data_IF_928400330272
#
_entry.id   IF_928400330272
#
_cell.length_a   1.000
_cell.length_b   1.000
_cell.length_c   1.000
_cell.angle_alpha   90.00
_cell.angle_beta   90.00
_cell.angle_gamma   90.00
#
_symmetry.space_group_name_H-M   'P 1'
#
loop_
_entity.id
_entity.type
_entity.pdbx_description
1 polymer ?
#
# COMPACT_ATOMS: atom_id res chain seq x y z
N UNK A 1 24.57 7.48 31.07
CA UNK A 1 22.94 6.95 31.04
C UNK A 1 22.29 8.23 30.34
N UNK A 2 22.57 8.99 30.49
CA UNK A 2 22.12 10.16 30.16
C UNK A 2 21.77 10.75 28.45
N UNK A 3 22.87 9.77 27.59
CA UNK A 3 22.77 10.06 26.21
C UNK A 3 21.85 9.05 25.93
N UNK A 4 21.36 8.29 26.21
CA UNK A 4 20.79 7.00 25.80
C UNK A 4 18.57 7.53 25.71
N UNK A 5 18.74 8.62 26.70
CA UNK A 5 17.13 9.16 27.00
C UNK A 5 17.24 10.07 25.84
N UNK A 6 18.20 10.90 25.71
CA UNK A 6 18.44 11.42 24.36
C UNK A 6 17.80 11.10 23.12
N UNK A 7 17.96 9.68 22.43
CA UNK A 7 17.56 9.24 21.74
C UNK A 7 15.99 8.77 21.76
N UNK A 8 15.91 8.43 22.66
CA UNK A 8 14.37 8.26 22.65
C UNK A 8 13.14 8.91 23.01
N UNK A 9 14.03 10.22 23.30
CA UNK A 9 13.28 11.75 23.79
C UNK A 9 13.39 12.25 22.24
N UNK A 10 13.91 11.90 21.19
CA UNK A 10 13.96 12.20 20.02
C UNK A 10 12.84 10.78 18.55
N UNK A 11 13.13 9.84 19.09
CA UNK A 11 11.91 8.67 18.68
C UNK A 11 11.13 9.09 18.62
N UNK A 12 10.54 8.99 19.92
CA UNK A 12 9.10 9.68 20.26
C UNK A 12 8.23 10.83 19.96
N UNK A 13 8.67 11.72 19.09
CA UNK A 13 8.51 12.56 18.19
C UNK A 13 7.94 12.61 16.92
N UNK A 14 9.30 11.15 16.35
CA UNK A 14 9.09 10.98 15.20
C UNK A 14 8.04 9.78 15.04
N UNK A 15 7.51 9.39 15.95
CA UNK A 15 6.45 8.01 16.12
C UNK A 15 5.28 9.34 16.36
N UNK A 16 4.92 10.27 16.83
CA UNK A 16 3.97 10.87 17.37
C UNK A 16 3.85 11.89 16.20
N UNK A 17 4.48 12.11 14.99
CA UNK A 17 4.71 12.70 13.82
C UNK A 17 3.90 11.70 12.81
N UNK A 18 4.44 10.64 13.02
CA UNK A 18 3.87 9.59 12.21
C UNK A 18 2.34 9.35 12.60
N UNK A 19 1.87 9.58 13.69
CA UNK A 19 0.22 8.85 14.20
C UNK A 19 -0.59 9.99 14.12
N UNK A 20 0.25 11.80 13.62
CA UNK A 20 -0.35 12.45 13.75
C UNK A 20 -0.73 12.75 12.34
N UNK A 21 0.46 12.35 11.09
CA UNK A 21 0.20 11.93 9.81
C UNK A 21 -0.99 11.04 9.57
N UNK A 22 -0.63 10.14 10.08
CA UNK A 22 -2.27 8.92 9.59
C UNK A 22 -3.17 9.17 10.43
N UNK A 23 -3.34 10.16 11.61
CA UNK A 23 -4.71 10.63 12.05
C UNK A 23 -5.27 12.05 10.60
N UNK A 24 -4.30 12.75 10.59
CA UNK A 24 -4.66 13.46 9.13
C UNK A 24 -4.95 13.57 7.82
N UNK A 25 -4.38 12.05 7.54
CA UNK A 25 -4.72 10.95 6.38
C UNK A 25 -6.03 10.47 6.43
N UNK A 26 -6.34 9.89 7.63
CA UNK A 26 -7.83 9.25 7.65
C UNK A 26 -8.35 10.25 7.49
N UNK A 27 -8.82 11.61 8.37
CA UNK A 27 -9.41 12.28 7.92
C UNK A 27 -9.99 12.91 6.94
N UNK A 28 -8.80 12.78 6.40
CA UNK A 28 -8.44 13.14 4.65
C UNK A 28 -9.81 12.54 3.65
N UNK A 29 -9.24 10.79 4.18
CA UNK A 29 -9.43 9.80 3.50
C UNK A 29 -11.38 9.88 3.88
N UNK A 30 -11.68 10.29 4.95
CA UNK A 30 -12.99 9.87 5.78
C UNK A 30 -14.05 10.83 4.96
N UNK A 31 -13.61 12.66 4.66
CA UNK A 31 -13.67 13.60 4.36
C UNK A 31 -14.75 13.97 2.64
N UNK A 32 -14.20 12.79 1.70
CA UNK A 32 -14.58 13.18 0.31
C UNK A 32 -15.31 12.38 -0.02
N UNK A 33 -15.98 11.34 0.22
CA UNK A 33 -17.03 10.22 -0.07
C UNK A 33 -18.06 10.79 -0.97
N UNK A 34 -18.10 11.79 -1.84
CA UNK A 34 -18.55 11.73 -2.99
C UNK A 34 -17.40 12.21 -3.82
N UNK A 35 -17.66 10.71 -5.13
CA UNK A 35 -16.91 11.43 -6.61
C UNK A 35 -16.16 10.01 -7.24
N UNK A 36 -15.11 10.21 -6.27
CA UNK A 36 -14.34 9.45 -7.27
C UNK A 36 -13.79 8.18 -6.54
N UNK A 37 -13.91 6.96 -6.57
CA UNK A 37 -13.54 5.40 -5.90
C UNK A 37 -12.05 5.65 -5.65
N UNK A 38 -11.42 5.86 -6.93
CA UNK A 38 -10.06 5.69 -7.04
C UNK A 38 -8.71 6.26 -6.30
N UNK A 39 -8.84 7.86 -5.95
CA UNK A 39 -8.01 8.93 -5.12
C UNK A 39 -7.74 7.57 -3.87
N UNK A 40 -8.27 7.14 -3.51
CA UNK A 40 -8.21 6.20 -2.06
C UNK A 40 -7.13 5.26 -2.12
N UNK A 41 -7.21 4.37 -3.13
CA UNK A 41 -5.86 3.06 -3.37
C UNK A 41 -4.70 4.19 -3.71
N UNK A 42 -4.26 5.00 -4.28
CA UNK A 42 -3.06 5.54 -4.75
C UNK A 42 -2.61 6.46 -3.65
N UNK A 43 -3.37 6.90 -2.82
CA UNK A 43 -2.98 8.03 -1.14
C UNK A 43 -2.88 6.17 -0.32
N UNK A 44 -3.38 5.30 -0.15
CA UNK A 44 -3.15 3.80 0.72
C UNK A 44 -1.63 3.46 -0.02
N UNK A 45 -1.44 3.63 -1.13
CA UNK A 45 -0.12 3.10 -1.91
C UNK A 45 1.11 4.06 -1.43
N UNK A 46 0.55 5.44 -1.62
CA UNK A 46 1.61 6.37 -0.87
C UNK A 46 2.06 6.21 0.62
N UNK A 47 0.94 6.54 1.12
CA UNK A 47 0.98 5.85 2.56
C UNK A 47 1.75 4.68 2.96
N UNK A 48 1.28 3.50 2.62
CA UNK A 48 2.19 2.11 2.45
C UNK A 48 3.46 1.99 2.41
N UNK A 49 3.95 2.72 1.24
CA UNK A 49 5.13 3.09 0.76
C UNK A 49 6.18 3.60 1.72
N UNK A 50 5.98 5.04 2.40
CA UNK A 50 6.04 5.85 2.90
C UNK A 50 6.51 4.47 4.24
N UNK A 51 5.24 4.36 4.74
CA UNK A 51 6.22 3.64 6.26
C UNK A 51 6.97 2.29 5.97
N UNK A 52 7.26 1.67 4.82
CA UNK A 52 7.71 0.90 4.32
C UNK A 52 9.27 1.30 4.70
N UNK A 53 9.29 2.58 3.81
CA UNK A 53 10.81 3.30 3.95
C UNK A 53 11.03 3.67 5.03
N UNK A 54 10.34 4.23 6.11
CA UNK A 54 10.40 4.86 6.63
C UNK A 54 11.27 3.66 7.55
N UNK A 55 10.34 2.59 7.95
CA UNK A 55 11.01 1.18 8.64
C UNK A 55 12.56 0.86 7.93
N UNK A 56 12.87 0.45 6.85
CA UNK A 56 14.18 0.17 6.44
C UNK A 56 15.26 1.09 6.54
N UNK A 57 14.73 2.66 6.75
CA UNK A 57 15.70 3.41 7.36
C UNK A 57 15.88 2.92 9.13
N UNK A 58 14.84 2.51 9.65
CA UNK A 58 15.21 2.55 11.20
C UNK A 58 15.84 1.03 11.29
N UNK A 59 15.77 0.28 10.19
CA UNK A 59 16.57 -1.15 10.26
C UNK A 59 18.36 -0.59 9.99
N UNK A 60 18.04 0.30 9.37
CA UNK A 60 19.44 0.65 8.56
C UNK A 60 20.15 1.34 10.00
N UNK A 61 19.31 2.14 10.44
CA UNK A 61 20.05 2.99 11.98
C UNK A 61 20.09 2.08 13.08
N UNK A 62 19.25 1.20 13.62
CA UNK A 62 19.58 0.37 14.53
C UNK A 62 20.63 -0.80 14.44
N UNK A 63 21.29 -1.49 12.96
CA UNK A 63 21.89 -2.09 12.47
C UNK A 63 23.21 -1.64 12.54
N UNK A 64 23.51 -0.05 12.03
CA UNK A 64 24.25 0.76 12.28
C UNK A 64 24.95 1.38 13.99
N UNK A 65 24.11 1.40 14.95
CA UNK A 65 24.25 1.40 16.39
C UNK A 65 24.39 -0.10 16.82
N UNK A 66 24.28 -1.20 16.46
CA UNK A 66 24.83 -2.03 16.87
C UNK A 66 26.32 -2.49 16.64
N UNK A 67 26.54 -2.19 15.59
CA UNK A 67 28.53 -2.15 15.00
C UNK A 67 29.03 -1.79 15.92
N UNK A 68 28.69 -0.32 16.18
CA UNK A 68 29.30 0.79 17.34
C UNK A 68 29.51 0.56 18.75
N UNK A 69 28.05 0.49 19.32
CA UNK A 69 27.76 0.16 20.23
C UNK A 69 27.94 -1.16 21.34
N UNK A 70 27.72 -2.28 20.31
CA UNK A 70 27.38 -3.31 20.49
C UNK A 70 25.89 -3.52 20.79
N UNK A 71 25.56 -4.92 21.61
CA UNK A 71 24.51 -5.38 21.40
C UNK A 71 23.50 -4.84 22.90
N UNK A 72 22.88 -3.70 22.90
CA UNK A 72 22.36 -3.03 23.80
C UNK A 72 20.40 -3.55 23.66
N UNK A 73 19.85 -3.64 24.72
CA UNK A 73 18.42 -4.24 24.27
C UNK A 73 17.29 -3.11 23.79
N UNK A 74 18.02 -1.81 23.93
CA UNK A 74 17.38 -0.75 23.15
C UNK A 74 17.08 -1.09 21.57
N UNK A 75 18.63 -1.46 21.27
CA UNK A 75 18.34 -1.48 19.66
C UNK A 75 18.14 -3.14 18.95
N UNK A 76 18.46 -3.96 19.95
CA UNK A 76 17.28 -5.04 19.40
C UNK A 76 16.00 -5.63 19.26
N UNK A 77 14.99 -4.68 20.84
CA UNK A 77 13.51 -3.72 20.41
C UNK A 77 13.39 -3.41 19.16
N UNK A 78 14.34 -2.48 19.22
CA UNK A 78 13.95 -1.36 17.67
C UNK A 78 14.19 -2.16 16.52
N UNK A 79 15.28 -2.97 16.58
CA UNK A 79 15.67 -3.88 15.41
C UNK A 79 14.24 -4.64 14.87
N UNK A 80 13.80 -5.39 15.85
CA UNK A 80 12.68 -6.64 15.92
C UNK A 80 11.58 -6.13 15.39
N UNK A 81 10.79 -5.11 15.96
CA UNK A 81 10.03 -3.59 15.60
C UNK A 81 9.81 -3.35 14.12
N UNK A 82 11.15 -3.04 14.13
CA UNK A 82 11.13 -2.61 12.53
C UNK A 82 11.24 -3.60 11.30
N UNK A 83 11.59 -4.65 11.38
CA UNK A 83 11.74 -5.67 10.64
C UNK A 83 10.13 -6.23 10.47
N UNK A 84 9.56 -6.06 11.68
CA UNK A 84 8.10 -6.67 11.45
C UNK A 84 7.57 -5.90 10.97
N UNK A 85 7.52 -4.62 11.06
CA UNK A 85 6.70 -3.25 10.24
C UNK A 85 6.89 -3.18 8.87
N UNK A 86 8.36 -3.66 8.78
CA UNK A 86 9.11 -3.63 7.38
C UNK A 86 8.34 -4.42 6.12
N UNK A 87 8.17 -5.54 6.80
CA UNK A 87 8.01 -6.76 6.16
C UNK A 87 6.31 -6.34 5.98
N UNK A 88 5.73 -6.14 6.81
CA UNK A 88 4.54 -5.74 6.39
C UNK A 88 3.84 -4.37 5.54
N UNK A 89 4.70 -3.34 5.55
CA UNK A 89 4.44 -2.17 4.56
C UNK A 89 4.81 -2.49 3.42
N UNK A 90 6.07 -3.54 3.34
CA UNK A 90 6.30 -4.09 1.95
C UNK A 90 5.14 -4.92 0.75
N UNK A 91 4.78 -5.98 2.22
CA UNK A 91 3.62 -6.65 1.56
C UNK A 91 2.87 -6.28 0.49
N UNK A 92 1.80 -5.10 2.19
CA UNK A 92 0.87 -4.09 1.65
C UNK A 92 1.31 -3.30 0.64
N UNK A 93 2.54 -2.97 -0.10
CA UNK A 93 2.75 -1.97 -0.33
C UNK A 93 2.80 -2.49 -2.05
N UNK A 94 3.34 -3.94 -2.13
CA UNK A 94 3.67 -4.67 -3.22
C UNK A 94 2.16 -5.44 -3.85
N UNK A 95 1.38 -5.90 -2.63
CA UNK A 95 0.17 -6.48 -2.80
C UNK A 95 -1.03 -5.02 -3.65
N UNK A 96 -0.97 -3.93 -3.23
CA UNK A 96 -1.18 -3.05 -3.96
C UNK A 96 -0.77 -2.53 -5.32
N UNK A 97 0.22 -2.67 -5.59
CA UNK A 97 1.23 -2.90 -6.90
C UNK A 97 0.35 -3.64 -7.86
N UNK A 98 0.59 -4.77 -7.45
CA UNK A 98 0.18 -5.99 -7.72
C UNK A 98 -1.15 -5.64 -8.39
N UNK A 99 -2.32 -5.58 -7.79
CA UNK A 99 -3.80 -5.44 -7.81
C UNK A 99 -3.73 -4.56 -9.11
N UNK A 100 -3.36 -3.04 -8.74
CA UNK A 100 -2.90 -1.88 -9.67
C UNK A 100 -2.65 -2.72 -10.97
N UNK A 101 -1.48 -3.54 -11.41
CA UNK A 101 -1.06 -4.02 -13.07
C UNK A 101 -2.03 -4.91 -13.17
N UNK A 102 -3.45 -5.65 -12.59
CA UNK A 102 -4.60 -6.50 -12.78
C UNK A 102 -5.36 -5.46 -13.21
N UNK A 103 -5.58 -4.40 -12.77
CA UNK A 103 -6.75 -3.48 -12.42
C UNK A 103 -8.19 -3.89 -11.77
N UNK A 104 -7.55 -4.69 -10.58
CA UNK A 104 -8.93 -5.05 -9.47
C UNK A 104 -8.56 -4.40 -8.34
N UNK A 105 -9.51 -4.35 -7.76
CA UNK A 105 -9.82 -3.90 -6.48
C UNK A 105 -9.82 -5.24 -5.55
N UNK A 106 -8.88 -4.80 -4.27
CA UNK A 106 -8.77 -5.49 -3.52
C UNK A 106 -9.88 -6.68 -3.15
N UNK A 107 -11.22 -6.34 -2.86
CA UNK A 107 -12.28 -6.54 -2.77
C UNK A 107 -12.79 -7.55 -4.19
N UNK A 108 -12.71 -7.18 -5.09
CA UNK A 108 -12.62 -7.51 -6.60
C UNK A 108 -11.92 -9.17 -6.39
N UNK A 109 -10.70 -8.84 -6.01
CA UNK A 109 -9.52 -9.91 -5.72
C UNK A 109 -10.14 -11.05 -4.56
N UNK A 110 -10.41 -10.45 -3.61
CA UNK A 110 -10.82 -11.26 -2.34
C UNK A 110 -11.78 -12.07 -2.32
N UNK A 111 -13.17 -11.35 -3.64
CA UNK A 111 -14.37 -12.05 -3.45
C UNK A 111 -14.53 -12.50 -4.80
N UNK A 112 -13.44 -12.84 -5.92
CA UNK A 112 -13.85 -13.16 -7.42
C UNK A 112 -14.92 -14.14 -7.30
N UNK A 113 -14.95 -14.92 -6.49
CA UNK A 113 -15.97 -15.94 -5.98
C UNK A 113 -18.02 -15.48 -6.79
N UNK A 114 -17.80 -14.18 -6.06
CA UNK A 114 -18.83 -13.63 -5.77
C UNK A 114 -19.56 -13.07 -7.19
N UNK A 115 -18.44 -12.53 -8.05
CA UNK A 115 -18.56 -11.73 -9.01
C UNK A 115 -18.59 -12.38 -10.20
N UNK A 116 -19.88 -12.53 -10.93
CA UNK A 116 -19.86 -13.38 -12.64
C UNK A 116 -19.15 -12.98 -13.39
N UNK A 117 -18.93 -11.55 -13.52
CA UNK A 117 -18.47 -11.33 -14.75
C UNK A 117 -16.87 -11.12 -14.68
N UNK A 118 -16.32 -12.09 -13.48
CA UNK A 118 -14.54 -12.44 -13.69
C UNK A 118 -14.56 -13.59 -13.95
N UNK A 119 -15.59 -14.40 -14.12
CA UNK A 119 -15.74 -15.52 -14.63
C UNK A 119 -15.83 -15.82 -16.23
N UNK A 120 -15.37 -16.85 -16.87
CA UNK A 120 -15.78 -17.44 -17.97
C UNK A 120 -17.02 -18.08 -18.42
N UNK A 121 -17.13 -18.29 -19.52
CA UNK A 121 -18.56 -19.59 -19.51
C UNK A 121 -18.31 -21.02 -18.96
N UNK A 122 -16.78 -21.02 -18.55
CA UNK A 122 -16.37 -22.54 -18.14
C UNK A 122 -16.47 -22.81 -16.74
N UNK A 123 -16.80 -20.95 -16.20
CA UNK A 123 -16.03 -20.77 -14.72
C UNK A 123 -15.18 -20.81 -14.36
N UNK A 124 -13.95 -20.79 -15.19
CA UNK A 124 -12.49 -20.40 -14.91
C UNK A 124 -12.32 -18.85 -14.69
N UNK A 125 -11.24 -18.14 -13.88
CA UNK A 125 -11.35 -16.45 -14.06
C UNK A 125 -10.50 -15.67 -15.37
N UNK A 126 -11.46 -14.67 -15.28
CA UNK A 126 -11.12 -14.32 -16.71
C UNK A 126 -11.35 -12.65 -16.35
N UNK A 127 -10.35 -11.63 -16.74
CA UNK A 127 -10.25 -10.53 -16.03
C UNK A 127 -10.28 -9.47 -17.24
N UNK A 128 -11.67 -9.04 -17.78
CA UNK A 128 -12.25 -7.93 -18.99
C UNK A 128 -11.67 -7.02 -18.60
N UNK A 129 -11.13 -6.51 -17.62
CA UNK A 129 -10.52 -4.66 -17.48
C UNK A 129 -8.97 -5.32 -17.15
N UNK A 130 -8.18 -6.54 -17.67
CA UNK A 130 -6.82 -6.25 -17.63
C UNK A 130 -6.61 -6.04 -19.23
N UNK A 131 -5.82 -4.77 -19.57
CA UNK A 131 -5.30 -4.66 -20.90
C UNK A 131 -3.68 -4.70 -21.02
N UNK A 132 -3.29 -5.53 -20.33
CA UNK A 132 -1.62 -5.43 -19.71
C UNK A 132 -0.97 -4.30 -18.83
N UNK A 133 0.04 -4.64 -18.86
CA UNK A 133 0.90 -3.90 -17.02
C UNK A 133 0.84 -3.12 -17.24
N UNK A 134 1.53 -2.32 -18.32
CA UNK A 134 1.48 -0.86 -18.57
C UNK A 134 0.31 0.22 -18.59
N UNK A 135 -0.69 -0.29 -19.62
CA UNK A 135 -1.90 0.09 -19.63
C UNK A 135 -2.55 0.36 -18.66
N UNK A 136 -2.95 -0.81 -17.70
CA UNK A 136 -3.67 -0.82 -16.23
C UNK A 136 -2.75 0.35 -15.44
N UNK A 137 -1.30 -0.01 -15.32
CA UNK A 137 -0.74 1.07 -13.98
C UNK A 137 -0.97 2.66 -14.95
N UNK A 138 -1.20 2.86 -16.19
CA UNK A 138 -1.05 4.66 -16.58
C UNK A 138 -2.64 4.51 -16.34
N UNK A 139 -4.09 3.58 -16.37
CA UNK A 139 -5.02 3.81 -15.79
C UNK A 139 -5.34 4.03 -14.63
N UNK A 140 -4.54 3.13 -13.50
CA UNK A 140 -4.28 3.39 -12.22
C UNK A 140 -3.75 4.59 -11.81
N UNK A 141 -2.40 5.87 -12.58
CA UNK A 141 -2.58 6.88 -12.91
C UNK A 141 -3.36 7.88 -13.30
N UNK A 142 -4.28 8.02 -13.21
CA UNK A 142 -5.31 8.53 -14.40
C UNK A 142 -4.68 9.64 -15.32
N UNK A 143 -3.45 8.77 -15.78
CA UNK A 143 -3.05 9.20 -17.41
C UNK A 143 -3.65 8.57 -18.68
N UNK A 144 -4.83 7.65 -18.47
CA UNK A 144 -5.82 7.25 -19.59
C UNK A 144 -7.40 6.64 -19.21
N UNK A 145 -8.46 6.79 -19.78
CA UNK A 145 -9.54 6.64 -19.15
C UNK A 145 -9.48 5.40 -18.83
N UNK A 146 -10.41 5.54 -17.63
CA UNK A 146 -11.36 4.33 -16.61
C UNK A 146 -12.49 3.59 -17.66
N UNK A 147 -12.37 2.33 -17.48
CA UNK A 147 -13.42 1.51 -18.27
C UNK A 147 -14.49 1.01 -17.25
N UNK A 148 -15.70 1.20 -17.49
CA UNK A 148 -16.71 1.15 -16.88
C UNK A 148 -16.89 -0.14 -17.77
N UNK A 149 -17.96 -1.06 -17.01
CA UNK A 149 -19.17 -1.72 -17.38
C UNK A 149 -19.48 -1.72 -18.50
N UNK A 150 -20.04 -0.41 -19.16
CA UNK A 150 -20.56 -0.53 -20.10
C UNK A 150 -19.79 -0.42 -21.04
N UNK A 151 -18.69 0.04 -21.10
CA UNK A 151 -17.32 -0.18 -21.72
C UNK A 151 -17.21 -1.54 -22.52
N UNK A 152 -17.29 -2.65 -21.73
CA UNK A 152 -16.74 -4.07 -22.16
C UNK A 152 -18.42 -4.19 -22.79
N UNK A 153 -19.59 -3.98 -22.41
CA UNK A 153 -20.64 -4.33 -23.29
C UNK A 153 -20.86 -4.05 -24.77
N UNK A 154 -20.06 -2.53 -24.94
CA UNK A 154 -20.27 -2.27 -25.95
C UNK A 154 -19.33 -3.44 -26.82
N UNK A 155 -18.38 -3.19 -26.34
CA UNK A 155 -17.10 -4.06 -27.35
C UNK A 155 -17.66 -5.65 -27.88
N UNK A 156 -18.69 -6.13 -26.71
CA UNK A 156 -18.95 -7.98 -27.02
C UNK A 156 -20.04 -7.41 -27.96
N UNK A 157 -21.20 -6.43 -27.74
CA UNK A 157 -21.92 -6.24 -28.80
C UNK A 157 -21.39 -5.67 -30.32
N UNK A 158 -20.00 -5.47 -30.31
CA UNK A 158 -19.66 -4.69 -31.51
C UNK A 158 -18.47 -5.66 -32.28
N UNK A 159 -18.27 -7.13 -31.62
CA UNK A 159 -17.64 -8.62 -32.12
C UNK A 159 -18.88 -9.50 -32.37
#
# INVERSE_FOLDING_TARGET
MAEKLSVFDKISPIAFCILQLFKKQLTSIQGNQSEHRFPSIIWFLVFSLTIAINCTVTVFFASACIWEDGWQYTYIIGLLEAILFCGVGWVLSGSTVLYATYNLTMNEAFNYHRYRYLKDGDGHYHNPFNRGILENIKEFFHCTRVWDVHDIIKIEETV
#
